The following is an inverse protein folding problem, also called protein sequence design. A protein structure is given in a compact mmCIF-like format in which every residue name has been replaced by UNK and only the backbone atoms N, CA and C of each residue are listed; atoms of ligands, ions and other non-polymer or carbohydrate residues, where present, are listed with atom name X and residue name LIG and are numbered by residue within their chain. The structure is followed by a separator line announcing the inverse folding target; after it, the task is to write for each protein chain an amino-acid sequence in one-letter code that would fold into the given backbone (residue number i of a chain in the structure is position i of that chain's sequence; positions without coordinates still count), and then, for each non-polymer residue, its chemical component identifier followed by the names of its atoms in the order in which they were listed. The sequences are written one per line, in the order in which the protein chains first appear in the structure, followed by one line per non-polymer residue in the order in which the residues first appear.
data_IF_604781729223
#
_entry.id   IF_604781729223
#
_cell.length_a   1.000
_cell.length_b   1.000
_cell.length_c   1.000
_cell.angle_alpha   90.00
_cell.angle_beta   90.00
_cell.angle_gamma   90.00
#
_symmetry.space_group_name_H-M   'P 1'
#
loop_
_entity.id
_entity.type
_entity.pdbx_description
1 polymer ?
#
# COMPACT_ATOMS: atom_id res chain seq x y z
N UNK A 1 13.29 8.77 -1.36
CA UNK A 1 12.24 9.37 -2.35
C UNK A 1 10.73 8.97 -2.23
N UNK A 2 10.46 10.23 -1.38
CA UNK A 2 8.93 10.15 -0.54
C UNK A 2 7.75 10.08 -1.59
N UNK A 3 6.93 9.73 -1.28
CA UNK A 3 5.30 9.85 -2.06
C UNK A 3 4.55 9.86 -0.47
N UNK A 4 3.81 10.80 -0.78
CA UNK A 4 2.85 11.85 0.18
C UNK A 4 1.26 11.60 -0.40
N UNK A 5 0.69 11.76 0.08
CA UNK A 5 -1.10 11.27 0.42
C UNK A 5 -1.88 11.80 1.61
N UNK A 6 -2.86 12.14 1.52
CA UNK A 6 -3.60 13.44 2.45
C UNK A 6 -4.64 12.12 2.37
N UNK A 7 -5.09 11.92 3.72
CA UNK A 7 -5.85 11.61 4.44
C UNK A 7 -6.88 11.94 4.21
N UNK A 8 -8.10 11.56 3.15
CA UNK A 8 -9.66 10.68 3.34
C UNK A 8 -9.85 10.17 2.51
N UNK A 9 -9.22 8.98 2.35
CA UNK A 9 -9.17 7.96 1.58
C UNK A 9 -10.49 6.99 2.82
N UNK A 10 -11.75 7.18 3.23
CA UNK A 10 -12.58 5.88 3.36
C UNK A 10 -13.59 5.74 2.84
N UNK A 11 -13.34 5.95 1.81
CA UNK A 11 -14.05 5.14 0.47
C UNK A 11 -13.33 4.33 -0.84
N UNK A 12 -12.59 3.17 -0.32
CA UNK A 12 -12.33 2.69 -1.17
C UNK A 12 -12.78 2.97 -3.13
N UNK A 13 -13.80 3.75 -3.26
CA UNK A 13 -14.51 3.70 -4.53
C UNK A 13 -13.66 5.06 -4.97
N UNK A 14 -13.01 5.92 -3.93
CA UNK A 14 -12.54 7.01 -4.76
C UNK A 14 -11.04 7.38 -5.12
N UNK A 15 -11.20 7.89 -6.08
CA UNK A 15 -10.01 8.05 -7.28
C UNK A 15 -9.34 9.08 -6.28
N UNK A 16 -7.87 8.89 -5.82
CA UNK A 16 -6.64 9.57 -5.71
C UNK A 16 -6.04 10.07 -6.09
N UNK A 17 -5.19 10.97 -6.17
CA UNK A 17 -3.16 11.54 -6.14
C UNK A 17 -2.35 11.13 -5.37
N UNK A 18 -1.50 10.65 -5.43
CA UNK A 18 0.04 10.21 -4.73
C UNK A 18 1.02 11.19 -5.42
N UNK A 19 1.24 12.21 -4.38
CA UNK A 19 2.52 13.17 -4.71
C UNK A 19 3.59 13.19 -4.72
N UNK A 20 5.39 13.76 -5.56
CA UNK A 20 6.02 13.44 -4.63
C UNK A 20 6.86 14.41 -3.54
N UNK A 21 7.75 14.64 -3.23
CA UNK A 21 8.03 15.37 -2.35
C UNK A 21 8.39 16.98 -2.88
N UNK A 22 7.93 17.26 -4.38
CA UNK A 22 7.93 18.37 -4.50
C UNK A 22 6.23 18.92 -5.29
N UNK A 23 5.72 17.99 -4.84
CA UNK A 23 4.01 18.63 -5.17
C UNK A 23 3.51 17.78 -6.62
N UNK A 24 4.71 17.42 -7.23
CA UNK A 24 3.88 16.70 -8.29
C UNK A 24 3.07 15.43 -8.47
N UNK A 25 1.95 15.00 -8.85
CA UNK A 25 1.28 13.90 -9.13
C UNK A 25 2.44 12.74 -9.66
N UNK A 26 2.58 11.48 -8.92
CA UNK A 26 3.30 10.38 -9.87
C UNK A 26 2.45 9.13 -10.00
N UNK A 27 1.45 8.82 -8.80
CA UNK A 27 0.68 8.04 -8.98
C UNK A 27 -0.61 8.32 -8.86
N UNK A 28 -1.25 8.03 -9.94
CA UNK A 28 -3.59 8.42 -9.59
C UNK A 28 -4.10 6.88 -8.89
N UNK A 29 -4.17 6.62 -8.10
CA UNK A 29 -4.93 5.67 -7.50
C UNK A 29 -6.73 5.77 -8.09
N UNK A 30 -7.53 4.05 -8.56
CA UNK A 30 -8.80 4.80 -8.65
C UNK A 30 -9.37 3.33 -7.95
N UNK A 31 -10.35 3.70 -7.18
CA UNK A 31 -11.30 2.48 -6.93
C UNK A 31 -12.26 1.62 -8.35
N UNK A 32 -12.04 0.84 -8.50
CA UNK A 32 -13.00 -0.53 -9.18
C UNK A 32 -14.17 -0.57 -8.42
N UNK A 33 -15.73 -1.12 -9.21
CA UNK A 33 -16.67 -1.36 -8.47
C UNK A 33 -15.89 -2.84 -9.03
N UNK A 34 -16.02 -3.82 -8.10
CA UNK A 34 -15.95 -5.23 -7.96
C UNK A 34 -16.62 -5.72 -6.77
N UNK A 35 -16.71 -6.98 -7.25
CA UNK A 35 -16.44 -8.17 -5.67
C UNK A 35 -15.54 -8.10 -5.00
N UNK A 36 -15.73 -7.64 -3.63
CA UNK A 36 -14.15 -7.09 -2.83
C UNK A 36 -13.79 -6.15 -3.58
N UNK A 37 -12.56 -5.85 -2.72
CA UNK A 37 -11.55 -4.27 -2.74
C UNK A 37 -11.05 -5.10 -3.92
N UNK A 38 -11.11 -4.12 -5.20
CA UNK A 38 -9.95 -3.61 -6.07
C UNK A 38 -9.20 -1.98 -6.12
N UNK A 39 -8.15 -1.83 -6.65
CA UNK A 39 -7.58 -0.47 -6.81
C UNK A 39 -7.13 -0.59 -8.06
N UNK A 40 -6.91 0.61 -9.39
CA UNK A 40 -5.97 0.62 -10.32
C UNK A 40 -5.03 1.43 -9.81
N UNK A 41 -3.93 1.33 -10.10
CA UNK A 41 -2.77 2.30 -9.81
C UNK A 41 -2.61 2.80 -11.37
N UNK A 42 -2.42 4.30 -11.64
CA UNK A 42 -2.40 4.61 -12.77
C UNK A 42 -0.63 5.47 -12.42
N UNK A 43 0.19 5.40 -13.47
CA UNK A 43 1.45 6.67 -13.73
C UNK A 43 0.74 8.19 -13.59
N UNK A 44 1.49 8.60 -13.77
CA UNK A 44 1.61 10.56 -14.08
C UNK A 44 0.94 10.94 -15.20
N UNK A 45 1.16 9.82 -16.42
CA UNK A 45 0.47 9.93 -17.87
C UNK A 45 -0.71 9.40 -18.01
N UNK A 46 -2.00 8.98 -16.66
CA UNK A 46 -3.07 8.31 -16.88
C UNK A 46 -2.94 6.45 -17.51
N UNK A 47 -1.58 6.14 -17.66
CA UNK A 47 -1.54 4.66 -18.07
C UNK A 47 -1.85 3.97 -16.96
N UNK A 48 -2.46 3.30 -16.90
CA UNK A 48 -2.72 1.94 -16.15
C UNK A 48 -1.50 0.92 -15.62
N UNK A 49 -0.77 0.89 -14.96
CA UNK A 49 0.43 0.11 -14.51
C UNK A 49 0.48 -1.14 -13.30
N UNK A 50 -0.40 -0.93 -12.44
CA UNK A 50 -0.46 -1.80 -11.53
C UNK A 50 -2.12 -2.10 -10.71
N UNK A 51 -1.96 -3.01 -10.49
CA UNK A 51 -3.59 -3.34 -10.16
C UNK A 51 -3.65 -4.37 -7.99
N UNK A 52 -4.24 -3.50 -7.29
CA UNK A 52 -4.37 -4.35 -5.75
C UNK A 52 -5.53 -4.67 -5.91
N UNK A 53 -5.74 -6.26 -5.86
CA UNK A 53 -7.28 -6.78 -5.55
C UNK A 53 -7.44 -8.06 -4.26
N UNK A 54 -7.85 -7.42 -3.13
CA UNK A 54 -8.25 -8.36 -2.24
C UNK A 54 -9.29 -9.65 -3.01
N UNK A 55 -8.41 -10.91 -2.14
CA UNK A 55 -9.24 -12.02 -2.36
C UNK A 55 -10.45 -12.56 -1.25
N UNK A 56 -11.47 -12.29 -1.88
CA UNK A 56 -12.69 -12.69 -0.99
C UNK A 56 -12.77 -14.17 -1.09
N UNK A 57 -13.68 -14.22 -0.08
CA UNK A 57 -13.56 -15.84 0.84
C UNK A 57 -12.36 -16.65 1.44
N UNK A 58 -11.21 -16.00 1.87
CA UNK A 58 -10.37 -16.42 2.73
C UNK A 58 -10.75 -16.16 3.71
N UNK A 59 -10.37 -17.07 5.37
CA UNK A 59 -10.33 -16.89 6.08
C UNK A 59 -9.64 -15.72 6.81
N UNK A 60 -8.69 -15.08 6.25
CA UNK A 60 -7.93 -13.98 6.50
C UNK A 60 -7.15 -12.75 5.25
N UNK A 61 -7.26 -11.46 5.92
CA UNK A 61 -7.29 -11.05 4.57
C UNK A 61 -6.11 -11.44 3.71
N UNK A 62 -7.01 -11.36 2.42
CA UNK A 62 -5.19 -11.94 1.20
C UNK A 62 -5.85 -11.16 0.16
N UNK A 63 -4.45 -9.95 -0.28
CA UNK A 63 -4.49 -9.51 -1.70
C UNK A 63 -3.59 -9.89 -2.72
N UNK A 64 -3.80 -9.89 -4.09
CA UNK A 64 -3.44 -10.18 -5.21
C UNK A 64 -2.88 -8.96 -5.61
N UNK A 65 -1.59 -8.90 -5.89
CA UNK A 65 -0.44 -7.81 -6.65
C UNK A 65 -0.42 -7.88 -7.77
N UNK A 66 -0.51 -6.98 -8.87
CA UNK A 66 -0.34 -7.10 -10.33
C UNK A 66 0.50 -5.90 -11.15
N UNK A 67 0.81 -6.20 -11.67
CA UNK A 67 1.80 -5.38 -12.78
C UNK A 67 1.06 -5.36 -14.14
N UNK A 68 0.74 -4.42 -14.69
CA UNK A 68 -0.17 -4.78 -15.88
C UNK A 68 -1.19 -5.49 -15.19
N UNK A 69 -0.80 -6.70 -16.41
CA UNK A 69 -1.91 -8.04 -16.00
C UNK A 69 -1.15 -8.93 -15.27
N UNK A 70 0.19 -9.05 -15.09
CA UNK A 70 1.05 -9.96 -14.70
C UNK A 70 0.72 -9.65 -13.20
N UNK A 71 0.65 -11.30 -12.71
CA UNK A 71 0.62 -11.16 -11.03
C UNK A 71 1.97 -11.37 -10.79
N UNK A 72 1.78 -10.32 -9.53
CA UNK A 72 3.37 -10.43 -9.36
C UNK A 72 4.03 -10.68 -7.93
N UNK A 73 2.80 -11.26 -7.21
CA UNK A 73 3.09 -11.38 -5.88
C UNK A 73 1.56 -11.67 -4.89
N UNK A 74 1.80 -11.49 -3.90
CA UNK A 74 0.50 -11.58 -2.73
C UNK A 74 0.97 -10.90 -1.72
N UNK A 75 0.03 -10.38 -1.03
CA UNK A 75 -0.14 -9.70 0.49
C UNK A 75 -1.24 -10.61 1.12
N UNK A 76 -0.32 -11.91 2.58
CA UNK A 76 -1.57 -12.07 3.04
C UNK A 76 -1.16 -12.00 4.91
N UNK A 77 -1.96 -11.85 5.19
CA UNK A 77 -2.46 -11.01 6.91
C UNK A 77 -2.12 -13.05 7.43
N UNK A 78 -0.73 -13.43 8.30
CA UNK A 78 -0.75 -14.40 9.17
C UNK A 78 -1.42 -14.36 10.31
N UNK A 79 -1.77 -15.60 10.74
CA UNK A 79 -2.62 -15.90 12.26
C UNK A 79 -0.98 -15.25 13.23
N UNK A 80 -1.43 -14.13 14.03
CA UNK A 80 -0.64 -13.91 15.10
C UNK A 80 -1.64 -13.62 16.31
N UNK A 81 -1.17 -14.00 17.48
CA UNK A 81 -1.63 -13.60 18.95
C UNK A 81 -1.12 -12.46 19.27
N UNK A 82 -0.84 -11.76 18.76
CA UNK A 82 -0.32 -10.34 19.74
C UNK A 82 0.31 -8.81 18.98
N UNK A 83 0.97 -9.62 17.63
CA UNK A 83 1.14 -8.23 16.83
C UNK A 83 0.62 -8.45 14.77
N UNK A 84 0.15 -8.03 14.58
CA UNK A 84 -0.41 -8.53 13.38
C UNK A 84 1.12 -8.50 12.45
N UNK A 85 1.24 -9.44 11.83
CA UNK A 85 1.86 -10.12 10.80
C UNK A 85 1.83 -9.81 9.21
N UNK A 86 2.02 -9.13 8.29
CA UNK A 86 1.89 -9.47 6.55
C UNK A 86 2.88 -10.69 6.50
N UNK A 87 2.28 -10.76 5.61
CA UNK A 87 4.01 -11.66 4.65
C UNK A 87 3.50 -11.17 2.87
N UNK A 88 4.33 -10.75 1.96
CA UNK A 88 4.51 -10.04 0.90
C UNK A 88 5.46 -11.31 -0.23
N UNK A 89 4.54 -12.07 -0.50
CA UNK A 89 5.11 -13.25 -1.48
C UNK A 89 5.42 -12.33 -2.89
N UNK A 90 6.28 -11.47 -3.01
CA UNK A 90 7.15 -11.08 -4.24
C UNK A 90 8.75 -10.57 -4.06
N UNK A 91 8.94 -10.48 -3.00
CA UNK A 91 10.60 -10.16 -3.01
C UNK A 91 11.20 -10.46 -1.40
N UNK A 92 10.25 -11.31 -0.66
CA UNK A 92 10.65 -11.97 -0.02
C UNK A 92 10.66 -10.82 1.70
N UNK A 93 9.71 -9.62 1.25
CA UNK A 93 10.23 -8.71 2.27
C UNK A 93 8.85 -8.85 3.68
N UNK A 94 9.73 -8.06 4.86
CA UNK A 94 8.84 -8.75 6.32
C UNK A 94 8.31 -7.22 6.28
N UNK A 95 7.69 -7.13 7.24
CA UNK A 95 7.38 -5.73 7.56
C UNK A 95 6.96 -5.73 9.22
N UNK A 96 8.10 -4.58 9.84
CA UNK A 96 8.13 -4.32 11.26
C UNK A 96 7.67 -2.88 11.84
N UNK A 97 6.73 -2.84 12.87
CA UNK A 97 6.19 -1.48 13.72
C UNK A 97 4.80 -1.80 14.08
N UNK A 98 4.17 -0.45 14.31
CA UNK A 98 2.55 -0.56 14.19
C UNK A 98 2.29 -0.24 13.21
N UNK A 99 1.55 -1.02 12.37
CA UNK A 99 0.67 -0.64 11.32
C UNK A 99 -0.46 -0.34 11.48
N UNK A 100 -1.17 -0.03 12.96
CA UNK A 100 -2.72 0.67 13.59
C UNK A 100 -2.26 2.00 13.60
N UNK A 101 -1.01 2.42 14.17
CA UNK A 101 -0.60 3.91 13.81
C UNK A 101 0.05 4.66 12.79
N UNK A 102 0.51 3.64 11.62
CA UNK A 102 0.88 4.12 10.21
C UNK A 102 2.47 4.48 10.43
N UNK A 103 3.15 3.60 11.51
CA UNK A 103 4.38 3.38 11.79
C UNK A 103 5.14 2.64 11.73
N UNK A 104 5.88 2.24 10.39
CA UNK A 104 5.93 0.39 9.94
C UNK A 104 6.65 0.76 8.49
N UNK A 105 8.09 -0.04 8.97
CA UNK A 105 9.12 -0.29 7.77
C UNK A 105 9.44 -1.55 7.12
N UNK A 106 8.65 -1.50 6.29
CA UNK A 106 9.34 -2.77 5.43
C UNK A 106 10.81 -3.04 4.81
N UNK A 107 11.23 -4.22 5.30
CA UNK A 107 12.89 -4.98 4.98
C UNK A 107 12.85 -5.81 3.71
N UNK A 108 13.83 -5.13 3.53
CA UNK A 108 14.68 -7.00 2.76
C UNK A 108 14.38 -8.08 3.17
N UNK A 109 14.92 -9.43 2.71
CA UNK A 109 15.35 -10.36 2.92
C UNK A 109 16.70 -10.54 4.10
N UNK A 110 17.45 -9.47 3.61
CA UNK A 110 19.09 -9.26 4.35
C UNK A 110 18.86 -8.30 5.51
N UNK A 111 17.52 -7.77 5.74
CA UNK A 111 17.22 -6.91 6.81
C UNK A 111 17.53 -5.47 6.62
N UNK A 112 17.89 -5.11 5.68
CA UNK A 112 17.95 -3.73 4.65
C UNK A 112 16.51 -2.93 4.63
N UNK A 113 16.67 -1.51 5.21
CA UNK A 113 15.21 -0.98 4.73
C UNK A 113 14.62 -0.73 3.43
N UNK A 114 13.46 -1.00 2.81
CA UNK A 114 13.00 -0.82 1.91
C UNK A 114 12.39 0.28 1.98
N UNK A 115 11.46 0.35 2.71
CA UNK A 115 10.73 1.35 3.01
C UNK A 115 10.21 1.99 4.51
N UNK A 116 9.92 3.23 4.74
CA UNK A 116 9.49 3.70 5.99
C UNK A 116 8.07 4.19 5.88
N UNK A 117 7.42 3.87 6.42
CA UNK A 117 5.90 4.38 5.95
C UNK A 117 5.41 5.42 7.68
N UNK A 118 5.23 6.38 7.54
CA UNK A 118 4.40 7.60 9.05
C UNK A 118 3.76 8.31 8.56
N UNK A 119 3.07 8.56 9.57
CA UNK A 119 1.92 9.65 10.08
C UNK A 119 3.05 10.79 10.06
N UNK A 120 2.62 12.19 8.92
CA UNK A 120 3.15 13.40 9.09
C UNK A 120 2.19 13.99 10.20
N UNK A 121 2.60 14.38 11.58
CA UNK A 121 1.98 15.04 12.75
C UNK A 121 1.89 16.33 12.92
N UNK A 122 2.70 16.92 11.48
CA UNK A 122 2.99 18.53 12.45
C UNK A 122 2.29 19.35 11.54
N UNK A 123 1.50 18.87 10.68
CA UNK A 123 1.24 19.63 9.43
C UNK A 123 -1.04 20.56 9.32
N UNK A 124 -1.26 19.66 10.62
CA UNK A 124 -2.61 19.42 10.96
C UNK A 124 -3.46 19.14 10.02
N UNK A 125 -3.06 18.62 8.65
CA UNK A 125 -3.44 17.72 7.84
C UNK A 125 -3.01 16.34 7.81
N UNK A 126 -3.54 15.58 8.24
CA UNK A 126 -3.71 14.28 7.98
C UNK A 126 -2.58 13.39 7.07
N UNK A 127 -1.49 13.56 6.71
CA UNK A 127 -0.76 13.18 5.59
C UNK A 127 -0.13 12.14 5.87
N UNK A 128 0.49 11.03 4.92
CA UNK A 128 0.92 9.82 4.83
C UNK A 128 1.95 9.44 4.29
N UNK A 129 3.21 9.69 4.76
CA UNK A 129 4.88 9.37 4.07
C UNK A 129 5.33 8.07 3.48
N UNK A 130 4.97 7.56 2.56
CA UNK A 130 6.25 6.31 2.15
C UNK A 130 7.63 6.81 2.12
N UNK A 131 8.69 6.86 2.44
CA UNK A 131 9.82 6.93 2.33
C UNK A 131 10.39 5.66 1.79
N UNK A 132 10.39 5.80 0.46
CA UNK A 132 11.28 4.31 -0.48
C UNK A 132 12.77 4.89 -0.39
N UNK A 133 13.43 3.73 -0.54
CA UNK A 133 14.94 3.75 -0.45
C UNK A 133 15.57 4.07 -1.99
N UNK A 134 14.69 2.61 -2.56
CA UNK A 134 14.92 2.58 -3.81
C UNK A 134 13.91 2.92 -4.90
N UNK A 135 13.56 4.27 -5.71
CA UNK A 135 12.39 4.90 -6.26
C UNK A 135 12.06 3.51 -7.36
N UNK A 136 12.82 2.55 -7.83
CA UNK A 136 12.21 1.43 -8.24
C UNK A 136 10.94 0.05 -7.30
N UNK A 137 11.30 0.14 -6.22
CA UNK A 137 10.14 -0.24 -5.11
C UNK A 137 9.08 0.68 -4.98
N UNK A 138 8.95 2.01 -5.42
CA UNK A 138 7.83 2.85 -4.99
C UNK A 138 6.94 2.39 -5.59
N UNK A 139 6.39 1.76 -6.50
CA UNK A 139 4.90 1.14 -6.80
C UNK A 139 4.84 -0.13 -6.17
N UNK A 140 5.53 -1.38 -5.25
CA UNK A 140 5.28 -2.40 -4.91
C UNK A 140 5.02 -1.67 -3.42
N UNK A 141 5.83 -0.82 -3.12
CA UNK A 141 5.63 -0.28 -1.72
C UNK A 141 4.40 0.38 -1.46
N UNK A 142 3.56 1.26 -2.31
CA UNK A 142 2.83 1.96 -2.75
C UNK A 142 1.18 0.64 -2.86
N UNK A 143 1.55 -0.40 -3.63
CA UNK A 143 0.50 -1.47 -3.53
C UNK A 143 0.43 -2.11 -2.22
N UNK A 144 1.40 -1.91 -1.26
CA UNK A 144 1.64 -2.95 -0.37
C UNK A 144 0.90 -1.92 0.90
N UNK A 145 1.37 -0.69 1.10
CA UNK A 145 0.26 0.48 1.78
C UNK A 145 -1.06 0.22 1.51
N UNK A 146 -1.48 0.44 0.37
CA UNK A 146 -2.88 0.33 0.01
C UNK A 146 -3.44 -0.78 0.18
N UNK A 147 -3.08 -2.18 0.37
CA UNK A 147 -3.19 -3.14 0.76
C UNK A 147 -3.85 -3.32 2.30
N UNK A 148 -2.65 -2.58 3.27
CA UNK A 148 -3.03 -2.63 4.11
C UNK A 148 -3.73 -1.24 4.92
N UNK A 149 -4.18 -0.40 3.98
CA UNK A 149 -5.47 0.35 4.33
C UNK A 149 -6.28 -0.17 4.01
N UNK A 150 -6.61 -1.01 2.74
CA UNK A 150 -8.22 -1.24 2.88
C UNK A 150 -8.05 -2.67 3.87
N UNK A 151 -7.32 -2.98 4.67
CA UNK A 151 -7.55 -4.23 5.35
C UNK A 151 -7.90 -3.48 6.64
N UNK A 152 -7.81 -2.40 7.18
CA UNK A 152 -8.16 -1.28 8.14
C UNK A 152 -9.49 -0.53 7.64
N UNK A 153 -9.81 -0.35 6.71
CA UNK A 153 -11.63 -0.25 6.70
C UNK A 153 -12.42 -1.45 6.36
N UNK A 154 -11.78 -2.41 6.13
CA UNK A 154 -12.74 -3.63 6.06
C UNK A 154 -12.88 -4.19 7.47
N UNK A 155 -12.18 -3.60 8.49
CA UNK A 155 -12.76 -4.43 9.87
C UNK A 155 -13.47 -3.05 10.66
N UNK A 156 -13.79 -2.11 10.12
CA UNK A 156 -14.23 -1.06 10.90
C UNK A 156 -15.93 -1.23 10.83
#
# INVERSE_FOLDING_TARGET
MKLLFKQRFFSWFDSYDIYDEAGNTVFTVKGQLSWGHRLHIMNASGIHIGTVQERILTFLPKFEIYIGEQQVGTISKEFTFFRPKFNIDCNGWSVEGDFLEWDYTIKDAYGNTVAVITKELFNWTDTYVIDVENPENALIVLMFTLAMDAEKCSNN
#
